data_IF_645972689334
#
_entry.id   IF_645972689334
#
_cell.length_a   1.000
_cell.length_b   1.000
_cell.length_c   1.000
_cell.angle_alpha   90.00
_cell.angle_beta   90.00
_cell.angle_gamma   90.00
#
_symmetry.space_group_name_H-M   'P 1'
#
loop_
_entity.id
_entity.type
_entity.pdbx_description
1 polymer ?
#
# COMPACT_ATOMS: atom_id res chain seq x y z
N UNK A 1 -38.25 -39.20 -65.63
CA UNK A 1 -37.08 -39.48 -64.04
C UNK A 1 -36.19 -39.31 -63.68
N UNK A 2 -35.91 -39.38 -62.61
CA UNK A 2 -34.47 -38.81 -61.99
C UNK A 2 -34.28 -37.44 -62.08
N UNK A 3 -34.53 -36.85 -60.89
CA UNK A 3 -33.84 -36.07 -60.13
C UNK A 3 -32.51 -36.71 -59.91
N UNK A 4 -31.53 -35.17 -59.86
CA UNK A 4 -30.28 -35.19 -59.05
C UNK A 4 -29.75 -34.31 -58.82
N UNK A 5 -29.88 -34.39 -57.08
CA UNK A 5 -30.02 -33.78 -55.98
C UNK A 5 -28.04 -32.46 -56.01
N UNK A 6 -27.83 -31.49 -55.73
CA UNK A 6 -26.78 -30.61 -55.16
C UNK A 6 -26.64 -31.21 -54.09
N UNK A 7 -25.74 -32.06 -53.75
CA UNK A 7 -25.20 -32.12 -52.40
C UNK A 7 -23.74 -31.15 -52.39
N UNK A 8 -24.74 -29.91 -51.54
CA UNK A 8 -23.38 -29.16 -50.71
C UNK A 8 -22.60 -29.24 -49.02
N UNK A 9 -21.61 -30.22 -49.45
CA UNK A 9 -21.04 -30.72 -47.85
C UNK A 9 -20.41 -29.34 -47.28
N UNK A 10 -21.28 -28.92 -46.53
CA UNK A 10 -20.63 -28.13 -45.47
C UNK A 10 -19.91 -28.58 -44.17
N UNK A 11 -18.81 -28.43 -44.80
CA UNK A 11 -18.00 -29.08 -43.08
C UNK A 11 -18.32 -28.36 -42.16
N UNK A 12 -18.53 -28.60 -40.87
CA UNK A 12 -18.44 -28.04 -39.92
C UNK A 12 -17.55 -28.12 -39.45
N UNK A 13 -15.87 -27.38 -39.23
CA UNK A 13 -14.83 -27.34 -38.51
C UNK A 13 -14.99 -26.90 -37.13
N UNK A 14 -15.25 -27.75 -36.11
CA UNK A 14 -15.74 -27.41 -34.84
C UNK A 14 -13.63 -27.25 -34.14
N UNK A 15 -13.58 -26.15 -34.68
CA UNK A 15 -12.25 -25.43 -33.68
C UNK A 15 -12.57 -25.69 -32.30
N UNK A 16 -12.50 -26.77 -32.10
CA UNK A 16 -12.57 -26.96 -30.06
C UNK A 16 -11.00 -25.90 -29.92
N UNK A 17 -10.94 -24.64 -29.56
CA UNK A 17 -9.92 -24.27 -28.81
C UNK A 17 -9.75 -24.67 -27.39
N UNK A 18 -9.48 -26.01 -26.70
CA UNK A 18 -9.24 -26.70 -25.73
C UNK A 18 -7.76 -25.56 -25.76
N UNK A 19 -8.22 -24.64 -24.67
CA UNK A 19 -7.58 -24.05 -23.42
C UNK A 19 -7.22 -25.18 -22.77
N UNK A 20 -5.73 -25.15 -23.28
CA UNK A 20 -4.85 -26.28 -22.61
C UNK A 20 -4.72 -25.89 -20.65
N UNK A 21 -5.88 -26.33 -20.18
CA UNK A 21 -5.96 -26.04 -18.82
C UNK A 21 -4.46 -26.12 -17.90
N UNK A 22 -3.79 -24.91 -17.94
CA UNK A 22 -2.50 -25.12 -17.34
C UNK A 22 -2.49 -25.61 -16.34
N UNK A 23 -1.21 -26.35 -16.55
CA UNK A 23 -1.07 -27.20 -15.53
C UNK A 23 -0.05 -26.30 -14.16
N UNK A 24 -0.69 -26.04 -13.06
CA UNK A 24 0.15 -24.98 -12.39
C UNK A 24 1.32 -26.33 -11.96
N UNK A 25 2.29 -25.32 -12.39
CA UNK A 25 3.38 -25.98 -11.40
C UNK A 25 3.99 -24.54 -10.71
N UNK A 26 3.52 -24.37 -9.56
CA UNK A 26 4.61 -23.04 -8.75
C UNK A 26 5.52 -22.67 -8.65
N UNK A 27 5.92 -22.42 -9.62
CA UNK A 27 7.43 -22.30 -9.84
C UNK A 27 7.36 -20.61 -9.86
N UNK A 28 8.33 -20.51 -8.72
CA UNK A 28 8.33 -19.67 -8.50
C UNK A 28 9.30 -18.39 -9.40
N UNK A 29 9.32 -17.00 -9.68
CA UNK A 29 9.79 -16.75 -10.00
C UNK A 29 11.19 -16.86 -10.21
N UNK A 30 12.42 -16.82 -10.97
CA UNK A 30 13.76 -17.00 -11.22
C UNK A 30 14.16 -15.75 -10.30
N UNK A 31 13.87 -14.65 -10.16
CA UNK A 31 14.67 -13.72 -9.56
C UNK A 31 14.70 -14.03 -7.86
N UNK A 32 13.33 -14.77 -7.61
CA UNK A 32 13.41 -14.98 -6.22
C UNK A 32 13.89 -16.75 -5.48
N UNK A 33 15.00 -17.30 -6.21
CA UNK A 33 15.31 -18.57 -6.19
C UNK A 33 16.68 -18.33 -6.13
N UNK A 34 17.25 -17.15 -6.52
CA UNK A 34 18.73 -17.26 -5.61
C UNK A 34 18.68 -16.54 -4.55
N UNK A 35 18.22 -16.85 -3.42
CA UNK A 35 18.83 -15.59 -2.16
C UNK A 35 20.40 -16.51 -1.70
N UNK A 36 21.48 -15.13 -0.95
CA UNK A 36 22.41 -15.52 -0.22
C UNK A 36 21.70 -16.31 0.80
N UNK A 37 23.04 -17.19 1.51
CA UNK A 37 23.07 -17.62 2.91
C UNK A 37 22.16 -18.90 3.57
N UNK A 38 21.61 -19.60 1.93
CA UNK A 38 21.07 -20.69 2.04
C UNK A 38 19.60 -20.63 2.49
N UNK A 39 18.99 -18.91 2.52
CA UNK A 39 17.54 -19.29 2.54
C UNK A 39 16.44 -19.32 1.64
N UNK A 40 15.79 -19.47 1.42
CA UNK A 40 14.23 -19.60 0.60
C UNK A 40 13.74 -18.47 0.50
N UNK A 41 13.15 -17.53 -0.28
CA UNK A 41 12.28 -16.80 -0.86
C UNK A 41 10.44 -17.01 -0.25
N UNK A 42 10.29 -16.11 -0.19
CA UNK A 42 8.87 -16.54 0.97
C UNK A 42 8.25 -16.60 -0.61
N UNK A 43 8.20 -16.45 -1.16
CA UNK A 43 7.72 -16.52 -2.69
C UNK A 43 8.24 -17.87 -3.58
N UNK A 44 8.64 -18.52 -2.96
CA UNK A 44 9.09 -19.90 -3.21
C UNK A 44 8.58 -21.00 -2.39
N UNK A 45 8.17 -20.52 -1.09
CA UNK A 45 7.85 -22.04 -0.63
C UNK A 45 6.54 -22.73 -0.89
N UNK A 46 6.47 -23.78 -0.68
CA UNK A 46 5.60 -24.21 -1.33
C UNK A 46 4.05 -23.92 0.14
N UNK A 47 3.18 -23.45 -0.03
CA UNK A 47 1.52 -23.45 0.47
C UNK A 47 1.88 -24.28 1.78
N UNK A 48 1.32 -23.75 2.72
CA UNK A 48 1.16 -25.30 3.73
C UNK A 48 0.09 -25.55 4.06
N UNK A 49 -0.35 -27.10 3.38
CA UNK A 49 -1.50 -27.79 2.80
C UNK A 49 -2.21 -28.33 4.42
N UNK A 50 -1.70 -27.90 5.58
CA UNK A 50 -2.94 -28.07 6.73
C UNK A 50 -3.22 -26.94 7.18
N UNK A 51 -2.86 -26.06 6.09
CA UNK A 51 -4.47 -24.74 6.41
C UNK A 51 -5.24 -24.70 5.24
N UNK A 52 -6.50 -24.55 5.82
CA UNK A 52 -7.70 -24.80 5.41
C UNK A 52 -8.63 -23.63 5.27
N UNK A 53 -8.23 -22.11 4.50
CA UNK A 53 -8.35 -20.55 4.54
C UNK A 53 -10.04 -21.14 3.94
N UNK A 54 -10.93 -20.63 4.78
CA UNK A 54 -12.39 -19.90 4.77
C UNK A 54 -12.42 -18.79 3.42
N UNK A 55 -11.68 -17.96 3.66
CA UNK A 55 -11.23 -16.90 2.63
C UNK A 55 -9.69 -16.38 2.54
N UNK A 56 -9.58 -16.06 1.54
CA UNK A 56 -8.46 -15.83 0.64
C UNK A 56 -8.52 -14.74 -0.30
N UNK A 57 -7.14 -13.81 -0.50
CA UNK A 57 -6.80 -12.53 -0.97
C UNK A 57 -7.86 -11.36 -0.75
N UNK A 58 -7.42 -10.22 -1.60
CA UNK A 58 -8.09 -8.99 -1.22
C UNK A 58 -8.88 -9.09 -2.78
N UNK A 59 -10.37 -8.81 -2.71
CA UNK A 59 -10.68 -7.99 -4.25
C UNK A 59 -10.48 -7.04 -4.10
N UNK A 60 -11.09 -6.75 -5.86
CA UNK A 60 -10.79 -5.28 -5.73
C UNK A 60 -10.79 -4.15 -5.40
N UNK A 61 -11.84 -4.22 -4.40
CA UNK A 61 -12.80 -3.24 -3.82
C UNK A 61 -11.98 -3.27 -2.13
N UNK A 62 -11.85 -4.29 -2.01
CA UNK A 62 -10.92 -4.36 -0.39
C UNK A 62 -9.36 -4.03 -0.62
N UNK A 63 -8.78 -4.08 -2.14
CA UNK A 63 -7.13 -3.76 -2.06
C UNK A 63 -7.59 -1.83 -2.53
N UNK A 64 -8.49 -1.55 -2.93
CA UNK A 64 -8.63 -0.24 -2.68
C UNK A 64 -9.34 0.30 -1.13
N UNK A 65 -9.63 0.07 -0.57
CA UNK A 65 -10.15 0.29 0.87
C UNK A 65 -9.27 -0.13 1.68
N UNK A 66 -7.94 -0.97 1.91
CA UNK A 66 -6.72 -0.93 2.03
C UNK A 66 -5.76 -0.03 1.77
N UNK A 67 -5.66 0.33 0.61
CA UNK A 67 -5.19 1.07 0.05
C UNK A 67 -5.58 2.57 0.37
N UNK A 68 -6.84 2.54 0.56
CA UNK A 68 -7.09 4.38 0.96
C UNK A 68 -7.36 4.25 2.27
N UNK A 69 -7.33 3.47 2.97
CA UNK A 69 -7.06 3.61 4.84
C UNK A 69 -5.72 4.26 5.18
N UNK A 70 -4.68 3.33 4.02
CA UNK A 70 -3.17 3.83 4.53
C UNK A 70 -3.01 5.17 4.21
N UNK A 71 -3.48 5.79 2.96
CA UNK A 71 -3.30 6.62 2.56
C UNK A 71 -3.89 8.30 3.36
N UNK A 72 -5.71 7.61 3.98
CA UNK A 72 -6.09 8.87 4.74
C UNK A 72 -5.13 8.93 5.96
N UNK A 73 -4.89 8.03 6.59
CA UNK A 73 -3.76 8.10 7.65
C UNK A 73 -2.54 8.76 7.44
N UNK A 74 -1.82 8.33 6.57
CA UNK A 74 -0.43 9.17 5.95
C UNK A 74 -1.13 10.71 5.73
N UNK A 75 -2.17 11.15 5.14
CA UNK A 75 -2.06 12.53 5.43
C UNK A 75 -3.08 12.37 6.35
N UNK A 76 -3.87 12.43 7.29
CA UNK A 76 -3.55 12.86 8.61
C UNK A 76 -2.41 13.26 9.62
N UNK A 77 -1.72 12.73 9.37
CA UNK A 77 -0.36 12.91 10.12
C UNK A 77 0.44 13.77 9.11
N UNK A 78 0.40 13.95 7.80
CA UNK A 78 1.23 14.94 6.93
C UNK A 78 0.64 16.20 7.79
N UNK A 79 -0.74 16.36 7.59
CA UNK A 79 -1.46 17.70 7.76
C UNK A 79 -1.55 17.79 9.29
N UNK A 80 -0.89 17.39 9.93
CA UNK A 80 -0.56 17.23 11.38
C UNK A 80 -1.82 17.37 12.23
N UNK A 81 -2.79 16.80 12.27
CA UNK A 81 -3.79 16.11 12.42
C UNK A 81 -4.10 15.44 13.78
N UNK A 82 -2.75 14.84 14.33
CA UNK A 82 -2.23 13.87 15.36
C UNK A 82 -1.94 14.73 16.25
N UNK A 83 -2.63 14.72 17.44
CA UNK A 83 -2.09 15.36 18.49
C UNK A 83 -0.91 15.28 19.28
N UNK A 84 -0.18 16.07 19.21
CA UNK A 84 1.52 15.71 19.75
C UNK A 84 2.31 15.71 18.84
N UNK A 85 1.89 15.36 17.11
CA UNK A 85 2.65 14.58 16.68
C UNK A 85 3.06 16.17 15.12
N UNK A 86 4.23 16.24 14.72
CA UNK A 86 4.59 17.39 13.73
C UNK A 86 3.69 16.74 12.91
N UNK A 87 3.12 17.45 11.63
CA UNK A 87 2.73 17.19 10.45
C UNK A 87 4.48 16.87 9.61
N UNK A 88 3.83 16.78 7.98
CA UNK A 88 5.18 15.83 7.40
C UNK A 88 4.72 16.56 6.48
N UNK A 89 6.07 16.79 6.04
CA UNK A 89 6.22 17.89 3.91
C UNK A 89 6.56 17.06 3.32
N UNK A 90 7.37 15.49 3.51
CA UNK A 90 7.86 14.79 2.36
C UNK A 90 6.63 12.99 2.88
N UNK A 91 5.38 13.27 3.23
CA UNK A 91 4.63 12.41 3.09
C UNK A 91 4.12 11.97 1.38
N UNK A 92 4.65 10.69 1.00
CA UNK A 92 3.97 10.14 -0.31
C UNK A 92 3.14 9.44 -0.12
N UNK A 93 1.96 10.25 -1.61
CA UNK A 93 0.63 9.11 -1.15
C UNK A 93 1.20 7.64 -1.56
N UNK A 94 0.90 6.33 -1.34
CA UNK A 94 1.12 4.94 -1.29
C UNK A 94 0.37 4.28 -2.27
N UNK A 95 1.20 3.63 -3.31
CA UNK A 95 0.83 3.10 -4.57
C UNK A 95 0.49 1.76 -4.30
N UNK A 96 -0.46 0.93 -5.13
CA UNK A 96 0.02 -0.20 -4.53
C UNK A 96 0.92 -1.00 -5.53
N UNK A 97 1.46 -1.52 -5.07
CA UNK A 97 2.56 -2.80 -5.89
C UNK A 97 2.62 -4.06 -5.86
N UNK A 98 2.26 -4.93 -7.10
CA UNK A 98 1.79 -6.75 -7.22
C UNK A 98 2.61 -7.67 -6.82
N UNK A 99 3.65 -6.71 -7.24
CA UNK A 99 4.71 -8.22 -6.33
C UNK A 99 4.87 -7.92 -5.50
N UNK A 100 4.75 -6.82 -4.32
CA UNK A 100 4.43 -7.09 -3.32
C UNK A 100 3.73 -7.91 -2.59
N UNK A 101 2.40 -7.24 -3.14
CA UNK A 101 0.86 -8.09 -2.73
C UNK A 101 0.99 -9.87 -3.20
N UNK A 102 1.80 -9.88 -4.31
CA UNK A 102 2.46 -11.55 -4.09
C UNK A 102 3.58 -12.14 -3.60
N UNK A 103 3.78 -11.36 -2.76
CA UNK A 103 5.10 -11.92 -2.19
C UNK A 103 4.04 -11.94 -0.67
N UNK A 104 3.37 -11.14 0.16
CA UNK A 104 2.47 -10.63 1.12
C UNK A 104 1.47 -12.11 0.71
N UNK A 105 0.76 -12.70 -0.21
CA UNK A 105 0.18 -13.74 -0.75
C UNK A 105 0.87 -15.01 -0.11
N UNK A 106 1.84 -15.23 -0.73
CA UNK A 106 2.80 -16.37 -0.47
C UNK A 106 3.16 -16.23 0.92
N UNK A 107 3.25 -15.00 1.59
CA UNK A 107 3.44 -15.37 3.24
C UNK A 107 1.91 -15.89 3.91
N UNK A 108 1.47 -15.74 3.46
CA UNK A 108 -0.56 -15.72 4.21
C UNK A 108 -0.55 -17.22 3.71
N UNK A 109 -0.48 -17.89 2.80
CA UNK A 109 -0.05 -19.32 2.84
C UNK A 109 0.39 -20.02 3.36
N UNK A 110 1.28 -19.54 4.10
CA UNK A 110 2.25 -20.71 5.37
C UNK A 110 1.45 -20.64 6.47
N UNK A 111 0.07 -19.70 6.77
CA UNK A 111 -0.29 -19.38 7.63
C UNK A 111 0.87 -19.20 9.19
N UNK A 112 2.00 -18.62 9.10
CA UNK A 112 2.72 -18.36 10.00
C UNK A 112 2.56 -16.82 10.98
N UNK A 113 2.58 -16.89 12.13
CA UNK A 113 2.04 -15.22 12.42
C UNK A 113 3.63 -14.59 12.77
N UNK A 114 4.56 -15.08 12.45
CA UNK A 114 6.18 -14.77 12.28
C UNK A 114 6.04 -14.23 10.88
N UNK A 115 6.90 -12.63 11.31
CA UNK A 115 7.63 -12.11 10.72
C UNK A 115 8.62 -13.43 9.65
N UNK A 116 8.58 -13.14 8.20
CA UNK A 116 9.43 -13.68 7.54
C UNK A 116 11.08 -13.33 7.61
N UNK A 117 12.38 -13.09 7.23
CA UNK A 117 13.77 -12.55 6.93
C UNK A 117 13.34 -11.34 6.26
N UNK A 118 13.85 -10.67 6.04
CA UNK A 118 13.75 -9.40 5.19
C UNK A 118 13.92 -9.73 4.12
N UNK A 119 15.30 -10.64 3.98
CA UNK A 119 15.64 -10.90 2.41
C UNK A 119 15.06 -11.66 1.23
N UNK A 120 13.96 -12.30 2.63
CA UNK A 120 12.85 -13.43 2.06
C UNK A 120 11.65 -13.08 1.57
N UNK A 121 11.42 -11.77 1.61
CA UNK A 121 10.44 -10.97 1.00
C UNK A 121 10.90 -9.50 0.17
N UNK A 122 11.89 -9.76 -0.28
CA UNK A 122 12.09 -8.18 -1.27
C UNK A 122 11.81 -9.23 -2.63
N UNK A 123 11.39 -7.78 -3.14
CA UNK A 123 10.88 -7.41 -4.73
C UNK A 123 12.07 -7.58 -5.45
N UNK A 124 11.61 -7.76 -7.51
CA UNK A 124 12.64 -7.15 -8.08
C UNK A 124 12.85 -5.67 -7.96
N UNK A 125 11.65 -4.65 -7.62
CA UNK A 125 11.97 -3.77 -7.35
C UNK A 125 12.72 -2.99 -5.82
N UNK A 126 11.89 -3.88 -4.69
CA UNK A 126 12.13 -3.54 -3.46
C UNK A 126 13.44 -4.45 -3.10
N UNK A 127 15.04 -4.37 -2.70
CA UNK A 127 15.59 -4.84 -2.35
C UNK A 127 15.51 -5.20 -0.61
N UNK A 128 15.00 -4.24 -0.33
CA UNK A 128 14.41 -3.82 1.33
C UNK A 128 12.91 -3.53 1.37
N UNK A 129 12.29 -4.47 2.02
CA UNK A 129 10.74 -4.62 2.11
C UNK A 129 10.53 -4.87 3.70
N UNK A 130 9.37 -3.67 4.29
CA UNK A 130 9.20 -3.55 5.28
C UNK A 130 7.56 -4.74 5.33
N UNK A 131 7.29 -4.92 6.96
CA UNK A 131 5.98 -5.87 6.91
C UNK A 131 5.25 -5.31 8.37
N UNK A 132 3.64 -5.12 8.30
CA UNK A 132 3.27 -5.32 9.08
C UNK A 132 2.13 -6.60 8.51
N UNK A 133 2.12 -7.28 10.54
CA UNK A 133 1.17 -8.42 10.43
C UNK A 133 -0.67 -7.73 11.58
N UNK A 134 -1.39 -8.68 10.87
CA UNK A 134 -2.29 -7.90 11.73
C UNK A 134 -2.83 -9.52 11.97
N UNK A 135 -3.42 -10.25 13.38
CA UNK A 135 -4.42 -11.01 13.42
C UNK A 135 -5.46 -11.34 14.75
N UNK A 136 -6.17 -11.83 14.18
CA UNK A 136 -7.38 -12.26 15.48
C UNK A 136 -7.96 -13.54 15.32
N UNK A 137 -8.47 -14.15 15.83
CA UNK A 137 -9.44 -15.37 16.34
C UNK A 137 -10.93 -14.60 15.61
N UNK A 138 -11.49 -15.51 14.57
CA UNK A 138 -12.24 -15.05 14.06
C UNK A 138 -13.77 -16.08 14.17
N UNK A 139 -14.57 -16.51 14.28
CA UNK A 139 -15.35 -17.60 13.77
C UNK A 139 -15.18 -18.05 12.83
N UNK A 140 -14.94 -19.89 12.96
CA UNK A 140 -14.78 -20.16 11.79
C UNK A 140 -15.30 -20.00 10.13
N UNK A 141 -16.13 -19.63 10.15
CA UNK A 141 -16.88 -19.35 8.59
C UNK A 141 -16.93 -17.61 8.35
N UNK A 142 -15.85 -16.46 8.81
CA UNK A 142 -15.73 -15.78 8.73
C UNK A 142 -15.51 -15.08 7.48
N UNK A 143 -15.88 -15.45 6.08
CA UNK A 143 -15.68 -14.85 4.61
C UNK A 143 -15.30 -13.78 4.33
N UNK A 144 -15.57 -12.59 5.20
CA UNK A 144 -15.40 -11.32 4.81
C UNK A 144 -14.07 -11.05 6.09
N UNK A 145 -13.12 -9.86 5.47
CA UNK A 145 -12.14 -9.50 6.52
C UNK A 145 -12.13 -7.89 6.47
N UNK A 146 -12.54 -7.66 7.69
CA UNK A 146 -12.32 -6.17 7.88
C UNK A 146 -11.00 -5.84 8.04
N UNK A 147 -10.27 -5.60 6.49
CA UNK A 147 -8.80 -5.03 6.45
C UNK A 147 -8.60 -3.80 6.62
N UNK A 148 -9.46 -2.84 6.50
CA UNK A 148 -9.40 -1.52 6.68
C UNK A 148 -9.24 -1.03 8.07
N UNK A 149 -10.30 -2.09 9.34
CA UNK A 149 -10.00 -1.77 9.77
C UNK A 149 -8.63 -2.38 10.86
N UNK A 150 -8.04 -3.55 10.05
CA UNK A 150 -6.84 -4.10 10.58
C UNK A 150 -5.81 -3.11 10.41
N UNK A 151 -5.62 -2.09 9.80
CA UNK A 151 -4.85 -0.91 8.94
C UNK A 151 -5.14 0.27 10.16
N UNK A 152 -6.54 0.03 10.72
CA UNK A 152 -6.66 1.40 11.53
C UNK A 152 -6.00 1.13 12.82
N UNK A 153 -6.19 -0.32 13.65
CA UNK A 153 -5.82 -0.87 14.78
C UNK A 153 -3.99 -0.54 14.56
N UNK A 154 -3.09 -0.72 13.20
CA UNK A 154 -1.94 -0.37 13.32
C UNK A 154 -1.56 1.07 13.48
N UNK A 155 -2.76 1.68 12.78
CA UNK A 155 -2.12 3.07 12.98
C UNK A 155 -2.53 3.69 14.58
N UNK A 156 -3.65 3.03 15.45
CA UNK A 156 -3.77 3.24 16.48
C UNK A 156 -2.93 3.39 17.47
N UNK A 157 -2.04 2.75 17.38
CA UNK A 157 -0.57 2.38 18.20
C UNK A 157 0.05 3.87 18.58
N UNK A 158 -0.27 4.66 17.20
CA UNK A 158 0.55 5.94 17.50
C UNK A 158 -0.03 6.44 18.96
N UNK A 159 -1.09 5.88 20.60
CA UNK A 159 -1.65 6.54 21.47
C UNK A 159 -0.73 5.99 22.24
N UNK A 160 0.29 5.38 21.70
CA UNK A 160 1.27 4.35 22.52
C UNK A 160 2.92 5.17 22.34
N UNK A 161 2.80 5.75 21.11
CA UNK A 161 4.19 6.32 20.41
C UNK A 161 4.21 7.81 20.81
N UNK A 162 5.77 8.06 21.77
CA UNK A 162 6.22 9.06 22.02
C UNK A 162 6.58 10.19 21.17
N UNK A 163 5.47 11.44 20.71
CA UNK A 163 5.59 12.12 19.87
C UNK A 163 7.27 13.10 19.79
N UNK A 164 8.04 12.68 20.63
CA UNK A 164 9.38 13.40 20.70
C UNK A 164 10.36 12.33 20.41
N UNK A 165 10.14 11.05 20.22
CA UNK A 165 10.76 9.77 19.10
C UNK A 165 10.50 9.87 17.67
N UNK A 166 10.06 10.76 17.36
CA UNK A 166 10.05 10.95 15.86
C UNK A 166 11.24 11.90 15.17
N UNK A 167 11.93 12.36 15.81
CA UNK A 167 13.01 13.10 15.06
C UNK A 167 14.04 13.32 16.29
N UNK A 168 15.12 12.68 16.66
CA UNK A 168 15.96 11.90 15.86
C UNK A 168 14.26 10.21 16.30
N UNK A 169 14.46 9.18 15.11
CA UNK A 169 13.90 8.19 15.32
C UNK A 169 13.95 7.07 16.40
N UNK A 170 12.97 7.34 17.49
CA UNK A 170 13.22 5.98 18.62
C UNK A 170 12.03 5.55 18.77
N UNK A 171 12.27 3.75 19.32
CA UNK A 171 11.27 2.69 19.69
C UNK A 171 11.25 2.48 20.98
N UNK A 172 10.60 3.32 21.70
CA UNK A 172 11.00 3.14 23.03
C UNK A 172 10.71 1.48 23.37
N UNK A 173 11.19 1.21 24.66
CA UNK A 173 10.44 -0.43 24.90
C UNK A 173 9.38 -0.33 25.55
N UNK A 174 8.55 -1.20 25.69
CA UNK A 174 6.96 -1.44 25.80
C UNK A 174 5.98 -1.97 24.64
N UNK A 175 5.18 -1.10 24.54
CA UNK A 175 3.84 -1.55 23.41
C UNK A 175 4.48 -0.98 22.26
N UNK A 176 3.40 -2.07 21.43
CA UNK A 176 3.84 -2.49 20.17
C UNK A 176 3.53 -1.19 19.17
N UNK A 177 4.45 -0.37 18.78
CA UNK A 177 4.69 1.51 17.84
C UNK A 177 5.07 0.56 16.61
N UNK A 178 5.20 -0.32 16.16
CA UNK A 178 5.85 -0.78 14.73
C UNK A 178 5.18 -0.60 13.93
N UNK A 179 3.58 -1.12 13.77
CA UNK A 179 2.98 -1.15 12.87
C UNK A 179 2.63 0.39 12.45
N UNK A 180 2.74 1.12 13.62
CA UNK A 180 2.04 2.78 13.13
C UNK A 180 3.29 3.78 12.36
N UNK A 181 4.48 3.15 12.71
CA UNK A 181 5.25 3.61 12.42
C UNK A 181 6.10 3.44 10.72
N UNK A 182 5.89 2.54 10.65
CA UNK A 182 6.13 1.40 9.51
C UNK A 182 4.99 2.38 8.54
N UNK A 183 3.77 2.55 9.31
CA UNK A 183 2.79 2.61 8.38
C UNK A 183 2.80 4.33 7.88
N UNK A 184 2.74 5.03 8.62
CA UNK A 184 3.26 6.41 7.93
C UNK A 184 4.89 7.02 8.19
N UNK A 185 5.72 5.71 7.42
CA UNK A 185 6.67 6.10 7.34
C UNK A 185 7.19 6.86 5.80
N UNK A 186 7.61 8.04 5.82
CA UNK A 186 7.53 9.05 5.18
C UNK A 186 7.63 8.64 3.61
N UNK A 187 9.55 7.94 3.61
CA UNK A 187 10.00 7.17 2.41
C UNK A 187 9.31 6.11 1.99
N UNK A 188 8.51 5.20 2.56
CA UNK A 188 7.86 4.25 1.42
C UNK A 188 6.78 4.62 0.73
N UNK A 189 6.58 4.17 -0.59
CA UNK A 189 5.58 4.66 -1.65
C UNK A 189 4.83 4.09 -1.98
N UNK A 190 4.81 2.36 -1.75
CA UNK A 190 4.40 1.97 -2.32
C UNK A 190 3.89 0.37 -1.48
N UNK A 191 2.67 -0.35 -1.29
CA UNK A 191 2.31 -1.26 -0.34
C UNK A 191 1.69 -2.01 -1.15
N UNK A 192 2.00 -3.47 -1.14
CA UNK A 192 0.92 -4.34 -1.24
C UNK A 192 0.29 -5.71 -0.31
N UNK A 193 -0.55 -5.76 0.05
CA UNK A 193 -1.28 -6.64 0.82
C UNK A 193 -2.18 -7.50 0.67
N UNK A 194 -2.35 -8.53 1.45
CA UNK A 194 -3.15 -10.08 1.45
C UNK A 194 -3.89 -10.64 2.53
N UNK A 195 -4.96 -11.06 2.49
CA UNK A 195 -5.31 -11.42 3.89
C UNK A 195 -6.00 -13.00 3.32
N UNK A 196 -6.68 -13.87 4.42
CA UNK A 196 -6.69 -14.90 4.59
C UNK A 196 -7.43 -15.22 5.98
N UNK A 197 -8.56 -16.02 6.12
CA UNK A 197 -9.28 -16.55 7.21
C UNK A 197 -9.18 -18.29 7.34
N UNK A 198 -9.11 -18.76 8.36
CA UNK A 198 -8.64 -20.07 8.91
C UNK A 198 -8.95 -20.20 10.57
N UNK A 199 -9.81 -19.77 11.00
CA UNK A 199 -10.63 -19.59 12.59
C UNK A 199 -9.87 -18.59 13.40
N UNK A 200 -8.70 -17.95 11.99
CA UNK A 200 -7.75 -16.83 12.43
C UNK A 200 -7.99 -15.83 11.50
N UNK A 201 -8.51 -14.82 11.17
CA UNK A 201 -8.20 -13.60 9.92
C UNK A 201 -7.17 -12.89 10.26
N UNK A 202 -6.10 -13.41 8.83
CA UNK A 202 -5.03 -12.33 8.88
C UNK A 202 -5.10 -11.63 8.10
N UNK A 203 -3.94 -10.05 8.26
CA UNK A 203 -3.95 -9.24 7.14
C UNK A 203 -2.42 -9.05 6.78
N UNK A 204 -1.65 -8.89 5.93
CA UNK A 204 -0.20 -9.20 5.81
C UNK A 204 -0.22 -7.90 5.02
N UNK A 205 0.59 -6.52 5.19
CA UNK A 205 1.06 -6.05 4.59
C UNK A 205 2.38 -5.59 4.12
N UNK A 206 3.28 -5.91 3.06
CA UNK A 206 4.54 -5.45 2.66
C UNK A 206 4.62 -4.19 2.37
N UNK A 207 5.72 -3.26 2.44
CA UNK A 207 6.15 -1.89 2.26
C UNK A 207 7.62 -1.91 1.30
N UNK A 208 7.15 -1.01 0.41
CA UNK A 208 8.14 -0.41 -0.19
C UNK A 208 8.51 1.19 -1.16
N UNK A 209 9.70 1.50 -0.57
CA UNK A 209 11.16 0.96 0.02
C UNK A 209 10.61 0.25 1.06
N UNK A 210 11.80 -0.70 1.56
CA UNK A 210 11.41 -0.83 3.05
C UNK A 210 12.83 -0.09 3.41
N UNK A 211 12.48 0.65 4.93
CA UNK A 211 13.21 0.91 5.63
C UNK A 211 14.11 0.46 6.69
N UNK A 212 15.09 -0.11 7.07
CA UNK A 212 15.63 -0.77 8.52
C UNK A 212 14.62 0.21 9.33
N UNK A 213 14.41 -0.59 10.68
CA UNK A 213 13.87 0.11 11.83
C UNK A 213 14.69 1.32 12.42
N UNK A 214 16.01 1.61 11.93
CA UNK A 214 16.98 2.35 11.53
C UNK A 214 17.45 3.16 10.95
N UNK A 215 17.10 4.92 11.70
CA UNK A 215 17.54 6.40 10.95
C UNK A 215 16.84 6.53 9.76
N UNK A 216 16.33 8.05 10.60
CA UNK A 216 15.52 8.74 9.06
C UNK A 216 14.02 8.75 9.12
N UNK A 217 13.58 9.20 9.85
CA UNK A 217 12.19 10.00 10.01
C UNK A 217 12.54 11.56 9.99
N UNK A 218 12.21 12.38 9.03
CA UNK A 218 12.21 13.71 9.12
C UNK A 218 14.14 14.33 8.99
N UNK A 219 14.20 15.05 7.80
CA UNK A 219 15.22 15.84 7.17
C UNK A 219 16.41 15.73 6.13
N UNK A 220 15.88 16.19 5.31
CA UNK A 220 16.59 17.01 4.15
C UNK A 220 16.14 17.25 3.03
N UNK A 221 16.58 18.48 2.41
CA UNK A 221 15.69 18.91 0.94
C UNK A 221 16.26 18.21 -0.39
N UNK A 222 15.62 18.22 -1.43
CA UNK A 222 16.09 17.67 -2.72
C UNK A 222 16.20 16.70 -3.40
N UNK A 223 15.93 15.48 -4.31
CA UNK A 223 15.98 15.57 -5.10
C UNK A 223 14.64 14.79 -6.09
N UNK A 224 14.23 15.52 -6.72
CA UNK A 224 13.25 15.27 -7.73
C UNK A 224 13.42 14.15 -8.43
N UNK A 225 12.37 13.34 -7.86
CA UNK A 225 11.45 11.72 -8.68
C UNK A 225 9.93 12.18 -8.76
N UNK A 226 9.48 12.09 -10.11
CA UNK A 226 7.71 12.51 -10.33
C UNK A 226 7.09 11.10 -9.02
N UNK A 227 6.76 11.57 -8.00
CA UNK A 227 5.95 11.03 -7.48
C UNK A 227 4.62 12.56 -6.99
N UNK A 228 3.37 11.93 -6.94
CA UNK A 228 2.47 12.62 -6.25
C UNK A 228 3.10 12.64 -4.75
N UNK A 229 3.86 13.77 -4.40
CA UNK A 229 3.45 13.75 -2.91
C UNK A 229 1.52 14.70 -2.60
N UNK A 230 1.78 14.10 -1.31
CA UNK A 230 0.03 14.54 -1.23
C UNK A 230 0.13 16.27 -0.81
N UNK A 231 0.35 16.83 -2.10
CA UNK A 231 0.21 18.22 -2.10
C UNK A 231 -1.21 18.59 -2.41
N UNK A 232 -1.93 19.40 -1.94
CA UNK A 232 -3.12 20.09 -2.50
C UNK A 232 -3.13 20.31 -3.68
N UNK A 233 -3.88 20.22 -5.04
CA UNK A 233 -4.20 21.56 -5.65
C UNK A 233 -5.22 22.43 -4.92
N UNK A 234 -5.35 23.17 -5.10
CA UNK A 234 -6.52 24.05 -5.07
C UNK A 234 -7.05 24.28 -6.28
N UNK A 235 -7.92 23.97 -6.33
CA UNK A 235 -8.55 23.69 -8.04
C UNK A 235 -9.49 25.20 -8.23
N UNK A 236 -7.94 26.44 -8.11
CA UNK A 236 -8.86 27.71 -8.84
C UNK A 236 -8.80 27.37 -10.40
N UNK A 237 -10.15 27.37 -10.40
CA UNK A 237 -10.69 27.40 -12.05
C UNK A 237 -9.82 28.21 -13.29
N UNK A 238 -8.87 28.55 -13.60
CA UNK A 238 -8.27 29.05 -14.61
C UNK A 238 -7.47 28.37 -15.52
N UNK A 239 -8.08 28.54 -16.88
CA UNK A 239 -7.67 28.21 -18.02
C UNK A 239 -6.10 28.30 -18.41
N UNK A 240 -5.39 27.34 -18.70
CA UNK A 240 -4.28 28.62 -19.00
C UNK A 240 -3.68 27.90 -20.62
N UNK A 241 -3.71 28.40 -21.76
CA UNK A 241 -3.21 28.42 -23.21
C UNK A 241 -1.63 28.38 -23.06
N UNK A 242 -1.41 27.50 -23.61
CA UNK A 242 0.13 27.41 -24.52
C UNK A 242 1.52 28.27 -24.53
N UNK A 243 2.33 27.90 -24.41
CA UNK A 243 3.44 29.11 -24.14
C UNK A 243 4.23 29.60 -23.16
N UNK A 244 5.14 29.02 -22.32
CA UNK A 244 6.75 29.69 -21.72
C UNK A 244 6.57 30.54 -20.86
N UNK A 245 6.73 30.28 -19.41
CA UNK A 245 7.36 31.35 -18.55
C UNK A 245 8.75 30.80 -17.19
N UNK A 246 9.42 30.38 -17.62
CA UNK A 246 10.78 30.48 -17.21
C UNK A 246 10.92 32.24 -16.42
N UNK A 247 10.78 32.25 -15.39
CA UNK A 247 11.06 33.63 -14.40
C UNK A 247 10.51 34.21 -13.57
N UNK A 248 9.83 34.30 -12.76
CA UNK A 248 8.97 35.50 -11.72
C UNK A 248 9.00 34.83 -10.57
N UNK A 249 9.82 34.41 -9.72
CA UNK A 249 9.75 34.34 -8.17
C UNK A 249 10.21 35.49 -7.65
N UNK A 250 9.35 36.39 -7.77
CA UNK A 250 9.88 37.52 -6.58
C UNK A 250 9.00 38.03 -6.09
N UNK A 251 7.73 38.14 -6.60
CA UNK A 251 6.38 39.08 -6.30
C UNK A 251 4.83 37.78 -4.96
N UNK A 252 5.09 37.07 -5.46
CA UNK A 252 3.80 36.63 -4.84
C UNK A 252 4.34 36.41 -3.08
N UNK A 253 5.35 36.98 -2.33
CA UNK A 253 5.27 36.81 -0.53
C UNK A 253 4.94 38.27 -0.34
N UNK A 254 4.88 39.46 -1.28
CA UNK A 254 4.19 40.74 -0.20
C UNK A 254 2.77 40.67 -0.51
N UNK A 255 1.91 40.14 -1.71
CA UNK A 255 0.64 39.90 -1.98
C UNK A 255 -0.19 38.76 -0.93
N UNK A 256 0.29 38.25 -0.27
CA UNK A 256 -0.28 36.76 0.35
C UNK A 256 0.03 37.53 2.51
N UNK A 257 0.82 38.69 2.54
CA UNK A 257 0.84 38.93 3.89
C UNK A 257 -0.02 40.16 4.08
N UNK A 258 -0.71 40.79 3.07
CA UNK A 258 -1.55 41.91 3.17
C UNK A 258 -2.87 41.54 2.97
N UNK A 259 -3.07 40.33 2.20
CA UNK A 259 -4.69 39.93 1.85
C UNK A 259 -4.92 39.20 3.40
N UNK A 260 -4.20 38.41 4.71
CA UNK A 260 -4.72 37.64 5.22
C UNK A 260 -4.80 38.78 6.48
N UNK A 261 -4.08 40.11 6.45
CA UNK A 261 -4.46 40.75 7.56
C UNK A 261 -5.46 42.05 7.34
N UNK A 262 -6.40 41.87 6.42
CA UNK A 262 -7.36 42.48 5.86
C UNK A 262 -8.46 42.59 6.71
N UNK A 263 -8.98 43.52 7.60
CA UNK A 263 -10.28 43.32 8.82
C UNK A 263 -11.43 42.85 8.08
N UNK A 264 -11.82 42.52 6.19
CA UNK A 264 -12.78 41.80 5.94
C UNK A 264 -12.71 39.92 6.40
N UNK A 265 -11.15 39.57 6.32
CA UNK A 265 -11.43 37.84 6.69
C UNK A 265 -11.48 37.79 8.13
N UNK A 266 -11.51 38.79 9.27
CA UNK A 266 -11.77 38.01 10.43
C UNK A 266 -13.27 37.97 10.62
N UNK A 267 -14.72 38.19 9.66
CA UNK A 267 -15.55 38.17 9.89
C UNK A 267 -16.71 37.22 9.28
N UNK A 268 -15.61 35.69 8.40
CA UNK A 268 -16.23 35.04 8.01
C UNK A 268 -15.85 33.79 9.15
N UNK A 269 -15.95 33.79 10.27
CA UNK A 269 -15.64 32.54 10.99
C UNK A 269 -16.10 32.22 12.14
N UNK A 270 -17.65 32.30 12.04
CA UNK A 270 -18.94 32.41 12.60
C UNK A 270 -20.19 31.84 11.49
N UNK A 271 -21.06 30.85 11.78
CA UNK A 271 -21.92 30.43 10.76
C UNK A 271 -21.33 29.55 9.36
N UNK A 272 -20.90 28.39 10.21
CA UNK A 272 -21.80 27.26 9.65
C UNK A 272 -21.61 26.08 9.91
N UNK A 273 -22.55 25.15 10.52
CA UNK A 273 -21.95 23.83 11.59
C UNK A 273 -22.48 22.65 10.64
#
# INVERSE_FOLDING_TARGET
MRDAAISLLVGLFLFTMSCPADALPSTCRPEYQKLSGGLVHTACKPPNNNCIFVSTGLNMAEKADVLKAHNDFRSRVAQGQLSGFPGATNMYRMKWDDDLAQVAQAFTNLCDDRHDKEVQRKTSKFPKVGQNIAWNYEPTQTEVIDSAGRVKDWFDEYQDFNPGNVDPFRVSPGRVVTHFTQLVHSYVKEGGCDNRALGKAYLVSLYGPGVLADFDLVASPFQEAHYEVIQFSFDLKGTCFRHDCTLRYAIVCLAYYHFYNSPWVQRARVEDV
#
